data_IF_296895423862
#
_entry.id   IF_296895423862
#
_cell.length_a   1.000
_cell.length_b   1.000
_cell.length_c   1.000
_cell.angle_alpha   90.00
_cell.angle_beta   90.00
_cell.angle_gamma   90.00
#
_symmetry.space_group_name_H-M   'P 1'
#
loop_
_entity.id
_entity.type
_entity.pdbx_description
1 polymer ?
#
# COMPACT_ATOMS: atom_id res chain seq x y z
N UNK A 1 33.58 12.09 -9.22
CA UNK A 1 32.52 11.67 -9.85
C UNK A 1 31.15 11.60 -8.70
N UNK A 2 30.80 12.80 -9.43
CA UNK A 2 29.84 13.38 -8.20
C UNK A 2 28.54 14.11 -9.43
N UNK A 3 27.96 13.04 -8.81
CA UNK A 3 26.37 13.38 -10.15
C UNK A 3 26.60 13.62 -11.52
N UNK A 4 25.73 13.67 -12.36
CA UNK A 4 25.53 14.14 -13.66
C UNK A 4 24.49 15.44 -13.90
N UNK A 5 24.95 16.73 -14.55
CA UNK A 5 24.02 17.84 -14.56
C UNK A 5 23.53 17.43 -15.74
N UNK A 6 21.93 17.59 -15.91
CA UNK A 6 21.12 17.73 -17.43
C UNK A 6 20.29 18.95 -17.10
N UNK A 7 20.34 19.60 -18.33
CA UNK A 7 19.86 20.47 -18.78
C UNK A 7 17.95 20.06 -19.29
N UNK A 8 17.14 20.28 -17.96
CA UNK A 8 15.72 20.18 -18.63
C UNK A 8 15.32 21.62 -19.46
N UNK A 9 16.00 22.58 -19.58
CA UNK A 9 15.53 23.96 -20.62
C UNK A 9 16.34 24.51 -20.02
N UNK A 10 16.60 25.74 -21.24
CA UNK A 10 18.00 26.96 -20.96
C UNK A 10 18.26 27.07 -19.74
N UNK A 11 17.09 27.56 -18.94
CA UNK A 11 16.75 28.36 -17.51
C UNK A 11 17.13 26.51 -16.37
N UNK A 12 16.89 26.31 -16.88
CA UNK A 12 16.55 24.29 -15.64
C UNK A 12 17.37 23.55 -15.72
N UNK A 13 18.72 23.66 -15.10
CA UNK A 13 19.22 22.44 -14.50
C UNK A 13 19.07 21.44 -13.66
N UNK A 14 19.17 20.13 -13.74
CA UNK A 14 19.04 18.99 -12.78
C UNK A 14 20.29 18.37 -12.51
N UNK A 15 20.54 18.05 -11.53
CA UNK A 15 21.43 16.99 -11.44
C UNK A 15 20.97 14.98 -11.10
N UNK A 16 21.61 14.22 -11.91
CA UNK A 16 21.16 12.98 -11.87
C UNK A 16 22.00 12.56 -10.66
N UNK A 17 21.57 12.28 -9.66
CA UNK A 17 22.64 12.01 -8.42
C UNK A 17 22.84 10.19 -8.21
N UNK A 18 23.95 9.84 -7.83
CA UNK A 18 24.11 8.30 -7.24
C UNK A 18 23.53 8.20 -6.07
N UNK A 19 22.91 7.21 -5.57
CA UNK A 19 21.59 6.93 -4.66
C UNK A 19 22.36 7.37 -2.87
N UNK A 20 23.58 7.67 -3.14
CA UNK A 20 24.60 7.40 -1.58
C UNK A 20 25.23 8.79 -1.67
N UNK A 21 25.05 9.79 -2.48
CA UNK A 21 25.39 11.46 -2.41
C UNK A 21 23.92 12.38 -2.11
N UNK A 22 24.19 13.03 -1.21
CA UNK A 22 23.29 14.33 -0.14
C UNK A 22 23.73 15.73 -0.33
N UNK A 23 23.21 16.49 -0.89
CA UNK A 23 23.21 18.02 -0.57
C UNK A 23 23.21 19.14 -2.16
N UNK A 24 23.33 20.16 -1.74
CA UNK A 24 22.76 21.49 -2.84
C UNK A 24 22.22 21.14 -4.01
N UNK A 25 23.57 20.46 -4.54
CA UNK A 25 23.74 19.83 -5.87
C UNK A 25 23.93 18.12 -6.83
N UNK A 26 22.93 17.74 -5.31
CA UNK A 26 22.59 16.40 -5.21
C UNK A 26 21.06 16.33 -4.14
N UNK A 27 20.21 16.88 -4.58
CA UNK A 27 18.60 17.20 -3.89
C UNK A 27 18.36 15.95 -2.86
N UNK A 28 18.34 16.14 -1.77
CA UNK A 28 17.98 15.21 -1.12
C UNK A 28 17.20 14.36 -1.33
N UNK A 29 17.63 12.81 -1.30
CA UNK A 29 16.68 11.81 -1.60
C UNK A 29 15.44 11.97 -0.90
N UNK A 30 14.03 11.54 -1.29
CA UNK A 30 12.91 11.53 -0.32
C UNK A 30 13.50 10.02 0.53
N UNK A 31 12.80 10.16 1.70
CA UNK A 31 13.18 8.86 2.45
C UNK A 31 12.86 8.17 1.92
N UNK A 32 12.96 6.76 2.10
CA UNK A 32 12.29 5.55 1.54
C UNK A 32 12.15 4.29 2.26
N UNK A 33 10.91 3.48 2.14
CA UNK A 33 11.31 2.15 2.59
C UNK A 33 11.08 1.14 2.25
N UNK A 34 12.28 0.32 1.87
CA UNK A 34 12.74 -1.26 1.10
C UNK A 34 11.89 -1.73 2.05
N UNK A 35 11.12 -2.66 1.19
CA UNK A 35 10.03 -3.98 1.52
C UNK A 35 11.22 -4.76 1.00
N UNK A 36 10.97 -6.26 1.77
CA UNK A 36 11.44 -7.54 1.55
C UNK A 36 10.14 -8.10 1.89
N UNK A 37 9.21 -8.77 1.25
CA UNK A 37 7.99 -9.84 1.39
C UNK A 37 8.13 -10.96 0.79
N UNK A 38 7.95 -12.18 1.94
CA UNK A 38 7.74 -13.57 1.75
C UNK A 38 6.23 -13.87 1.96
N UNK A 39 5.89 -14.35 0.90
CA UNK A 39 4.52 -14.95 0.69
C UNK A 39 4.06 -16.41 0.75
N UNK A 40 3.14 -16.62 1.39
CA UNK A 40 2.43 -18.41 1.84
C UNK A 40 0.90 -18.09 1.55
N UNK A 41 0.84 -19.46 1.27
CA UNK A 41 -0.40 -19.83 1.18
C UNK A 41 -0.79 -20.59 2.64
N UNK A 42 -2.27 -21.02 3.40
CA UNK A 42 -2.90 -21.58 4.35
C UNK A 42 -2.87 -22.47 3.54
N UNK A 43 -3.66 -23.12 2.74
CA UNK A 43 -3.64 -24.11 2.29
C UNK A 43 -3.44 -23.97 0.48
N UNK A 44 -3.63 -25.82 0.27
CA UNK A 44 -3.26 -26.01 -1.16
C UNK A 44 -4.24 -25.84 -2.36
N UNK A 45 -5.45 -26.10 -1.88
CA UNK A 45 -6.67 -25.24 -2.59
C UNK A 45 -6.47 -24.05 -3.21
N UNK A 46 -6.01 -23.07 -2.90
CA UNK A 46 -5.54 -22.06 -3.44
C UNK A 46 -4.42 -22.09 -4.01
N UNK A 47 -3.95 -22.72 -4.56
CA UNK A 47 -2.99 -22.85 -5.87
C UNK A 47 -3.83 -22.61 -6.87
N UNK A 48 -5.26 -22.77 -7.20
CA UNK A 48 -5.52 -22.69 -7.98
C UNK A 48 -6.19 -21.33 -8.45
N UNK A 49 -5.59 -20.18 -7.41
CA UNK A 49 -6.22 -19.35 -6.93
C UNK A 49 -5.31 -18.16 -7.81
N UNK A 50 -5.48 -17.29 -8.38
CA UNK A 50 -4.56 -15.92 -8.44
C UNK A 50 -4.74 -14.83 -7.92
N UNK A 51 -3.71 -14.25 -6.76
CA UNK A 51 -3.72 -13.20 -6.44
C UNK A 51 -3.31 -11.86 -6.76
N UNK A 52 -3.70 -10.74 -6.49
CA UNK A 52 -3.15 -9.29 -6.55
C UNK A 52 -3.20 -8.86 -5.11
N UNK A 53 -2.01 -7.82 -4.96
CA UNK A 53 -1.40 -7.34 -3.80
C UNK A 53 -1.44 -6.17 -3.86
N UNK A 54 -2.18 -5.35 -3.47
CA UNK A 54 -1.90 -3.95 -3.27
C UNK A 54 -1.32 -3.34 -1.98
N UNK A 55 -0.05 -2.75 -2.25
CA UNK A 55 0.63 -2.45 -1.41
C UNK A 55 0.62 -1.02 -1.19
N UNK A 56 0.40 -0.19 0.33
CA UNK A 56 0.34 0.93 0.39
C UNK A 56 0.62 1.12 1.76
N UNK A 57 1.62 2.43 0.99
CA UNK A 57 2.61 3.27 2.37
C UNK A 57 1.26 4.92 2.85
N UNK A 58 1.14 4.30 4.07
CA UNK A 58 -0.20 5.05 4.48
C UNK A 58 0.10 6.11 5.73
N UNK A 59 -0.26 7.50 5.62
CA UNK A 59 -0.09 8.55 6.92
C UNK A 59 -1.80 7.78 7.53
N UNK A 60 -1.47 6.95 8.82
CA UNK A 60 -2.27 6.32 9.59
C UNK A 60 -2.87 7.74 9.82
N UNK A 61 -2.63 8.88 10.12
CA UNK A 61 -3.57 9.84 11.06
C UNK A 61 -4.51 10.35 9.94
N UNK A 62 -3.86 10.73 8.85
CA UNK A 62 -5.24 11.18 7.44
C UNK A 62 -6.07 10.40 7.02
N UNK A 63 -5.31 8.83 6.71
CA UNK A 63 -5.32 7.44 6.21
C UNK A 63 -5.07 8.05 4.50
N UNK A 64 -4.32 8.64 4.25
CA UNK A 64 -3.93 9.46 2.85
C UNK A 64 -2.78 7.88 2.38
N UNK A 65 -2.58 7.66 1.22
CA UNK A 65 -1.97 6.79 0.63
C UNK A 65 -1.17 8.09 0.15
N UNK A 66 0.63 7.92 0.68
CA UNK A 66 1.84 8.09 -0.04
C UNK A 66 2.52 7.94 -1.16
N UNK A 67 2.58 6.20 -1.31
CA UNK A 67 3.02 5.58 -1.96
C UNK A 67 2.56 4.20 -2.10
N UNK A 68 2.40 3.68 -3.49
CA UNK A 68 1.74 2.42 -3.59
C UNK A 68 2.42 1.43 -4.32
N UNK A 69 2.15 0.14 -4.27
CA UNK A 69 2.96 -0.79 -5.00
C UNK A 69 2.00 -1.91 -5.76
N UNK A 70 1.64 -2.42 -6.88
CA UNK A 70 1.13 -3.48 -7.31
C UNK A 70 1.75 -5.23 -7.26
N UNK A 71 1.26 -5.89 -7.01
CA UNK A 71 2.16 -6.98 -7.19
C UNK A 71 0.98 -7.99 -7.49
N UNK A 72 1.14 -8.37 -9.09
CA UNK A 72 0.38 -9.35 -9.77
C UNK A 72 0.83 -10.59 -9.11
N UNK A 73 -0.26 -11.27 -8.14
CA UNK A 73 0.46 -12.91 -7.53
C UNK A 73 0.46 -14.05 -8.76
N UNK A 74 1.49 -13.97 -9.27
CA UNK A 74 1.60 -15.30 -10.18
C UNK A 74 3.02 -16.12 -9.55
N UNK A 75 3.85 -16.19 -8.68
CA UNK A 75 4.87 -16.57 -8.11
C UNK A 75 5.13 -16.25 -6.85
N UNK A 76 5.29 -17.62 -6.00
CA UNK A 76 5.85 -17.33 -4.96
C UNK A 76 7.11 -17.21 -4.65
N UNK A 77 7.86 -15.85 -4.81
CA UNK A 77 8.94 -15.81 -4.95
C UNK A 77 9.36 -14.34 -3.89
N UNK A 78 10.01 -14.75 -2.92
CA UNK A 78 10.45 -13.41 -2.11
C UNK A 78 11.14 -12.40 -3.20
N UNK A 79 10.33 -10.75 -2.69
CA UNK A 79 10.10 -9.61 -3.80
C UNK A 79 10.48 -8.87 -2.86
N UNK A 80 11.24 -7.68 -3.28
CA UNK A 80 11.60 -6.39 -2.69
C UNK A 80 11.17 -5.42 -3.35
N UNK A 81 10.79 -4.37 -2.78
CA UNK A 81 10.40 -3.17 -3.81
C UNK A 81 10.84 -1.86 -2.75
N UNK A 82 10.32 -0.79 -2.99
CA UNK A 82 10.64 0.59 -2.61
C UNK A 82 9.52 1.10 -2.70
N UNK A 83 9.06 1.88 -1.14
CA UNK A 83 8.19 3.27 -1.34
C UNK A 83 8.62 3.80 -0.97
N UNK A 84 7.92 4.96 -1.32
CA UNK A 84 8.55 6.66 -1.23
C UNK A 84 7.45 7.18 0.02
N UNK A 85 8.19 8.43 0.74
CA UNK A 85 7.71 9.00 0.96
C UNK A 85 7.30 10.08 -0.09
N UNK A 86 6.32 11.20 0.89
CA UNK A 86 5.91 12.33 -0.27
C UNK A 86 6.65 13.51 0.21
N UNK A 87 7.63 13.72 0.94
CA UNK A 87 8.29 15.01 1.46
C UNK A 87 9.45 13.98 2.03
N UNK A 88 10.43 15.14 1.60
CA UNK A 88 11.75 15.08 1.77
C UNK A 88 12.80 14.83 3.38
N UNK A 89 12.10 15.24 4.30
CA UNK A 89 11.51 14.75 5.40
C UNK A 89 10.38 14.17 6.09
N UNK A 90 10.23 12.94 6.86
CA UNK A 90 8.93 12.54 7.25
C UNK A 90 8.84 13.58 8.62
N UNK A 91 7.63 14.07 8.95
CA UNK A 91 7.28 14.87 9.92
C UNK A 91 7.74 13.49 11.09
N UNK A 92 7.97 14.09 12.19
CA UNK A 92 8.53 12.58 13.32
C UNK A 92 6.87 12.92 14.42
N UNK A 93 6.25 13.87 13.81
CA UNK A 93 4.79 13.61 15.07
C UNK A 93 4.11 12.83 13.90
N UNK A 94 4.22 12.44 12.81
CA UNK A 94 3.11 11.33 11.89
C UNK A 94 3.59 9.98 12.41
N UNK A 95 2.14 9.07 12.35
CA UNK A 95 2.29 7.56 12.51
C UNK A 95 1.99 6.95 10.62
N UNK A 96 3.49 6.60 10.42
CA UNK A 96 3.24 5.90 8.78
C UNK A 96 3.03 4.32 9.35
N UNK A 97 2.56 3.81 8.23
CA UNK A 97 1.85 1.89 8.17
C UNK A 97 2.09 1.59 6.86
N UNK A 98 2.30 0.35 6.55
CA UNK A 98 1.96 0.01 5.48
C UNK A 98 1.33 -1.22 5.75
N UNK A 99 -0.06 -0.89 4.85
CA UNK A 99 -1.30 -1.73 4.16
C UNK A 99 -1.04 -2.51 3.23
N UNK A 100 -1.31 -4.04 3.22
CA UNK A 100 -1.49 -4.67 1.99
C UNK A 100 -2.91 -5.34 2.36
N UNK A 101 -3.66 -4.89 1.07
CA UNK A 101 -4.95 -5.74 0.32
C UNK A 101 -4.84 -6.71 -0.64
N UNK A 102 -5.43 -7.73 -0.34
CA UNK A 102 -5.15 -9.17 -0.68
C UNK A 102 -6.58 -9.21 -1.49
N UNK A 103 -6.56 -9.42 -3.08
CA UNK A 103 -7.86 -9.70 -3.66
C UNK A 103 -7.40 -11.52 -4.57
N UNK A 104 -8.20 -12.31 -4.44
CA UNK A 104 -8.54 -12.97 -5.27
C UNK A 104 -8.71 -12.69 -6.68
N UNK A 105 -8.35 -13.48 -7.62
CA UNK A 105 -9.44 -13.33 -9.14
C UNK A 105 -9.70 -14.40 -9.80
N UNK A 106 -10.64 -14.43 -9.48
CA UNK A 106 -11.98 -15.34 -10.11
C UNK A 106 -12.20 -15.63 -11.50
N UNK A 107 -11.65 -16.12 -12.57
CA UNK A 107 -11.36 -16.38 -13.73
C UNK A 107 -12.92 -16.78 -14.47
N UNK A 108 -13.40 -17.37 -13.55
CA UNK A 108 -15.21 -18.14 -14.28
C UNK A 108 -15.96 -17.73 -14.03
N UNK A 109 -16.41 -16.24 -13.17
CA UNK A 109 -17.65 -15.94 -13.44
C UNK A 109 -18.19 -14.75 -13.98
N UNK A 110 -18.76 -14.39 -15.10
CA UNK A 110 -19.13 -13.37 -15.82
C UNK A 110 -19.67 -11.88 -15.23
N UNK A 111 -19.55 -12.38 -13.76
CA UNK A 111 -19.42 -10.66 -12.90
C UNK A 111 -18.53 -10.92 -11.31
N UNK A 112 -17.67 -9.65 -12.19
CA UNK A 112 -16.20 -8.94 -10.77
C UNK A 112 -15.77 -10.23 -10.39
N UNK A 113 -14.59 -10.15 -11.87
CA UNK A 113 -13.06 -10.88 -11.52
C UNK A 113 -12.72 -10.56 -10.58
N UNK A 114 -12.64 -9.96 -9.58
CA UNK A 114 -11.90 -9.85 -8.31
C UNK A 114 -12.58 -9.25 -6.71
N UNK A 115 -12.00 -10.30 -6.09
CA UNK A 115 -12.75 -10.12 -4.76
C UNK A 115 -12.01 -10.41 -4.11
N UNK A 116 -12.23 -9.27 -2.33
CA UNK A 116 -11.29 -9.09 -1.92
C UNK A 116 -11.60 -9.94 -0.93
N UNK A 117 -9.60 -10.40 -0.39
CA UNK A 117 -9.43 -11.49 0.91
C UNK A 117 -9.34 -11.02 2.67
N UNK A 118 -8.26 -10.17 2.47
CA UNK A 118 -8.15 -9.77 3.42
C UNK A 118 -6.85 -8.40 3.27
N UNK A 119 -6.60 -8.04 4.71
CA UNK A 119 -6.08 -6.80 4.70
C UNK A 119 -5.09 -6.91 5.85
N UNK A 120 -3.16 -6.22 5.83
CA UNK A 120 -2.45 -6.70 6.77
C UNK A 120 -1.78 -5.32 7.45
N UNK A 121 -1.33 -5.34 8.39
CA UNK A 121 -1.33 -4.06 9.01
C UNK A 121 0.49 -3.93 9.42
N UNK A 122 1.27 -3.35 9.09
CA UNK A 122 2.75 -3.32 9.56
C UNK A 122 2.71 -1.86 10.28
N UNK A 123 2.97 -1.40 11.28
CA UNK A 123 3.57 -0.02 11.81
C UNK A 123 5.27 -0.02 11.68
N UNK A 124 5.68 1.28 11.10
CA UNK A 124 6.78 2.17 10.83
C UNK A 124 7.06 2.64 12.25
N UNK A 125 8.45 1.91 12.90
CA UNK A 125 8.32 3.12 14.19
C UNK A 125 9.82 3.37 14.39
N UNK A 126 10.90 3.41 13.42
CA UNK A 126 11.74 4.12 13.09
C UNK A 126 12.02 4.97 12.34
N UNK A 127 11.20 6.48 12.09
CA UNK A 127 10.66 7.08 11.30
C UNK A 127 12.07 8.26 10.80
N UNK A 128 13.26 8.14 11.92
CA UNK A 128 14.04 9.04 11.54
C UNK A 128 15.62 8.47 10.40
N UNK A 129 15.48 6.89 10.34
CA UNK A 129 16.32 6.63 9.29
C UNK A 129 15.86 6.92 7.81
N UNK A 130 16.79 7.24 6.98
CA UNK A 130 16.85 7.85 5.92
C UNK A 130 16.53 6.63 5.13
N UNK A 131 16.42 5.54 5.14
CA UNK A 131 15.65 4.03 4.87
C UNK A 131 15.63 3.47 5.70
N UNK A 132 14.50 2.89 6.02
CA UNK A 132 14.33 1.86 6.31
C UNK A 132 14.26 0.80 5.79
N UNK A 133 14.40 -0.44 6.31
CA UNK A 133 13.92 -2.12 5.58
C UNK A 133 13.10 -2.35 6.67
N UNK A 134 12.08 -2.93 5.88
CA UNK A 134 10.61 -4.18 6.45
C UNK A 134 11.06 -5.28 5.82
N UNK A 135 11.20 -6.49 6.94
CA UNK A 135 10.65 -8.11 6.53
C UNK A 135 9.24 -8.19 6.48
N UNK A 136 8.55 -8.73 5.90
CA UNK A 136 7.09 -9.00 6.03
C UNK A 136 7.08 -10.71 5.77
N UNK A 137 6.19 -11.09 6.16
CA UNK A 137 6.10 -12.57 5.69
C UNK A 137 4.24 -12.92 5.60
N UNK A 138 3.29 -12.98 4.88
CA UNK A 138 2.04 -12.92 4.65
C UNK A 138 1.84 -14.47 4.53
N UNK A 139 0.65 -14.61 5.28
CA UNK A 139 0.23 -15.76 4.68
C UNK A 139 -1.52 -15.30 4.76
N UNK A 140 -1.38 -16.21 3.12
CA UNK A 140 -3.18 -15.59 2.60
C UNK A 140 -3.56 -16.51 3.10
N UNK A 141 -5.16 -16.56 3.88
CA UNK A 141 -6.01 -16.98 4.72
C UNK A 141 -7.18 -17.70 3.19
N UNK A 142 -7.26 -19.15 3.64
CA UNK A 142 -8.35 -19.78 2.61
C UNK A 142 -9.60 -19.29 2.37
N UNK A 143 -10.23 -18.29 3.68
CA UNK A 143 -11.53 -17.72 3.51
C UNK A 143 -11.60 -16.46 3.47
N UNK A 144 -12.58 -15.63 3.03
CA UNK A 144 -12.37 -13.74 2.74
C UNK A 144 -12.39 -13.77 4.49
N UNK A 145 -12.13 -12.37 5.08
CA UNK A 145 -12.13 -11.68 5.89
C UNK A 145 -13.53 -11.31 6.17
N UNK A 146 -14.11 -11.45 6.77
CA UNK A 146 -16.04 -10.62 7.08
C UNK A 146 -15.86 -9.32 7.90
N UNK A 147 -16.32 -8.42 7.81
CA UNK A 147 -16.99 -7.47 8.52
C UNK A 147 -16.90 -8.02 9.69
N UNK A 148 -16.41 -6.70 10.68
CA UNK A 148 -16.54 -7.08 12.01
C UNK A 148 -17.73 -6.97 12.84
N UNK A 149 -18.58 -7.47 13.55
CA UNK A 149 -20.05 -7.43 14.25
C UNK A 149 -19.55 -6.78 15.41
N UNK A 150 -18.06 -6.42 16.33
CA UNK A 150 -18.18 -6.02 17.26
C UNK A 150 -16.58 -4.55 16.89
N UNK A 151 -17.15 -3.69 15.78
CA UNK A 151 -16.11 -3.24 15.24
C UNK A 151 -16.23 -1.93 16.48
N UNK A 152 -14.67 -1.11 16.47
CA UNK A 152 -14.43 -0.29 17.37
C UNK A 152 -14.73 1.62 16.34
N UNK A 153 -14.72 1.33 15.08
CA UNK A 153 -14.62 2.37 14.23
C UNK A 153 -16.48 2.44 13.06
N UNK A 154 -16.19 3.68 13.26
CA UNK A 154 -17.39 3.90 12.87
C UNK A 154 -17.25 4.10 10.93
N UNK A 155 -17.56 3.48 10.44
CA UNK A 155 -17.48 3.93 8.72
C UNK A 155 -18.43 4.67 7.92
N UNK A 156 -19.27 5.25 8.28
CA UNK A 156 -20.72 5.71 7.91
C UNK A 156 -21.68 4.35 7.63
N UNK A 157 -21.98 5.32 6.78
CA UNK A 157 -23.15 4.07 5.56
C UNK A 157 -22.34 3.25 4.51
N UNK A 158 -21.19 4.25 3.74
CA UNK A 158 -21.24 3.71 2.86
C UNK A 158 -19.39 2.87 3.17
N UNK A 159 -19.53 2.52 4.22
CA UNK A 159 -18.26 1.31 4.48
C UNK A 159 -18.34 0.88 5.13
N UNK A 160 -17.92 -0.62 5.23
CA UNK A 160 -17.97 -1.65 6.03
C UNK A 160 -16.47 -1.88 6.94
N UNK A 161 -16.49 -1.77 8.21
CA UNK A 161 -15.34 -2.08 9.23
C UNK A 161 -15.07 -3.60 9.00
N UNK A 162 -13.77 -3.74 8.84
CA UNK A 162 -13.02 -4.93 9.03
C UNK A 162 -11.82 -4.67 9.88
N UNK A 163 -11.26 -5.69 10.27
CA UNK A 163 -10.21 -6.37 11.60
C UNK A 163 -8.93 -6.33 11.02
N UNK A 164 -7.69 -5.59 10.50
CA UNK A 164 -6.14 -6.33 9.95
C UNK A 164 -6.45 -7.90 10.40
N UNK A 165 -5.78 -8.69 9.76
CA UNK A 165 -5.52 -10.40 9.88
C UNK A 165 -4.58 -10.84 10.56
N UNK A 166 -3.45 -10.11 10.73
CA UNK A 166 -2.19 -9.88 11.53
C UNK A 166 -1.95 -9.48 13.23
N UNK A 167 -3.66 -8.15 13.23
CA UNK A 167 -3.91 -6.99 14.37
C UNK A 167 -5.42 -7.18 14.40
N UNK A 168 -5.78 -7.97 15.12
CA UNK A 168 -6.96 -8.18 15.13
C UNK A 168 -8.01 -6.69 16.00
N UNK A 169 -7.03 -6.48 17.24
CA UNK A 169 -7.07 -5.06 17.41
C UNK A 169 -7.56 -3.62 16.66
N UNK A 170 -6.69 -3.35 15.71
CA UNK A 170 -6.73 -2.89 15.10
C UNK A 170 -7.41 -2.68 13.73
N UNK A 171 -8.32 -1.56 13.17
CA UNK A 171 -9.09 -1.59 12.26
C UNK A 171 -9.28 -0.62 11.18
N UNK A 172 -10.20 -0.63 10.18
CA UNK A 172 -10.14 0.32 9.26
C UNK A 172 -11.64 -0.24 8.13
N UNK A 173 -11.68 1.02 7.69
CA UNK A 173 -13.15 1.18 6.67
C UNK A 173 -12.43 0.96 5.81
N UNK A 174 -13.36 -0.17 5.23
CA UNK A 174 -13.35 -0.19 3.50
C UNK A 174 -14.33 0.38 2.52
N UNK A 175 -14.59 1.21 1.76
CA UNK A 175 -15.30 1.70 1.46
C UNK A 175 -16.27 1.23 0.34
N UNK A 176 -17.31 1.45 -0.22
CA UNK A 176 -18.51 0.91 -1.07
C UNK A 176 -17.95 1.44 -2.58
N UNK A 177 -18.20 1.23 -3.28
CA UNK A 177 -17.47 1.63 -4.96
C UNK A 177 -18.22 3.51 -4.48
N UNK A 178 -17.44 4.45 -5.45
CA UNK A 178 -17.60 5.63 -5.10
C UNK A 178 -17.84 6.29 -4.12
N UNK A 179 -17.00 5.73 -3.04
CA UNK A 179 -17.17 6.26 -1.44
C UNK A 179 -15.77 6.35 -0.82
N UNK A 180 -14.99 7.46 -0.28
CA UNK A 180 -13.73 7.33 -0.47
C UNK A 180 -13.26 7.80 1.19
N UNK A 181 -12.35 8.10 1.69
CA UNK A 181 -11.81 8.91 3.16
C UNK A 181 -11.85 7.73 4.34
N UNK A 182 -11.83 8.39 5.82
CA UNK A 182 -11.41 7.36 7.01
C UNK A 182 -12.42 7.25 7.34
N UNK A 183 -13.77 7.45 6.92
CA UNK A 183 -15.22 7.06 7.61
C UNK A 183 -16.18 6.91 6.18
N UNK A 184 -15.56 6.76 5.24
CA UNK A 184 -16.04 6.56 3.63
C UNK A 184 -17.22 7.50 3.39
N UNK A 185 -17.31 8.70 3.92
CA UNK A 185 -18.61 9.57 3.75
C UNK A 185 -18.22 10.48 2.50
N UNK A 186 -17.18 10.72 2.22
CA UNK A 186 -16.67 10.99 0.90
C UNK A 186 -17.22 11.10 -0.50
N UNK A 187 -18.09 11.11 -1.35
CA UNK A 187 -18.42 10.79 -2.74
C UNK A 187 -17.37 11.44 -3.26
N UNK A 188 -16.87 10.05 -4.26
CA UNK A 188 -15.67 10.49 -5.43
C UNK A 188 -16.18 10.29 -6.72
N UNK A 189 -15.69 10.76 -7.95
CA UNK A 189 -15.99 10.54 -8.98
C UNK A 189 -15.00 9.60 -9.56
N UNK A 190 -15.24 8.51 -9.50
CA UNK A 190 -14.66 7.65 -10.47
C UNK A 190 -13.72 7.76 -11.90
N UNK A 191 -12.77 8.35 -12.09
CA UNK A 191 -12.34 9.00 -13.82
C UNK A 191 -11.52 7.88 -14.34
N UNK A 192 -11.29 6.84 -14.11
CA UNK A 192 -9.92 6.06 -14.48
C UNK A 192 -10.96 5.31 -15.55
N UNK A 193 -9.99 4.38 -16.49
CA UNK A 193 -10.54 3.47 -17.07
C UNK A 193 -11.40 2.35 -17.34
N UNK A 194 -12.85 2.51 -18.22
CA UNK A 194 -13.83 1.27 -18.11
C UNK A 194 -13.00 -0.15 -17.76
N UNK A 195 -13.70 -0.14 -16.59
CA UNK A 195 -12.83 -1.96 -15.91
C UNK A 195 -12.07 -1.45 -14.86
N UNK A 196 -11.59 -0.63 -14.43
CA UNK A 196 -10.80 -0.14 -13.31
C UNK A 196 -11.39 -0.22 -11.74
N UNK A 197 -10.94 -0.80 -10.89
CA UNK A 197 -11.55 -1.22 -9.77
C UNK A 197 -11.02 0.88 -9.07
N UNK A 198 -11.94 1.01 -8.62
CA UNK A 198 -11.77 2.29 -7.76
C UNK A 198 -12.00 1.78 -6.29
N UNK A 199 -10.78 2.41 -5.56
CA UNK A 199 -10.86 1.50 -4.19
C UNK A 199 -10.56 3.22 -3.50
#
# INVERSE_FOLDING_TARGET
NHGILVYHSIEKEKCLCPAQYYGVHCEYQSQRLSITMRTRKQSALENQLTFKLHIYLIDYNDQKILSYEQIPYLCFVEQSFTLLYDRQSKPLNKTYVVRIDIFSLKISTKQKPIEYRTSYYYSINYLFLPIQHLTIDIMIPENNSQPQLSCSLQCGKYGDCYAYFNQATEFYCRCHPGWTGKTCEEQYKCQCSQGSLCV
#
